data_IF_643821120588
#
_entry.id   IF_643821120588
#
_cell.length_a   1.000
_cell.length_b   1.000
_cell.length_c   1.000
_cell.angle_alpha   90.00
_cell.angle_beta   90.00
_cell.angle_gamma   90.00
#
_symmetry.space_group_name_H-M   'P 1'
#
loop_
_entity.id
_entity.type
_entity.pdbx_description
1 polymer ?
#
# COMPACT_ATOMS: atom_id res chain seq x y z
N UNK A 1 14.19 -22.38 4.25
CA UNK A 1 12.95 -21.77 3.91
C UNK A 1 13.34 -20.42 3.36
N UNK A 2 12.40 -20.69 2.13
CA UNK A 2 11.64 -20.53 1.47
C UNK A 2 11.48 -19.26 0.56
N UNK A 3 11.98 -19.37 -0.53
CA UNK A 3 11.64 -18.83 -1.60
C UNK A 3 10.77 -18.65 -2.01
N UNK A 4 9.61 -19.18 -1.73
CA UNK A 4 8.20 -19.22 -2.15
C UNK A 4 7.62 -18.05 -1.39
N UNK A 5 7.95 -17.57 -0.16
CA UNK A 5 7.35 -17.01 0.60
C UNK A 5 7.60 -15.17 0.26
N UNK A 6 9.20 -15.33 -0.42
CA UNK A 6 9.53 -13.89 -0.79
C UNK A 6 9.07 -13.51 -2.18
N UNK A 7 8.75 -14.57 -2.92
CA UNK A 7 8.10 -14.16 -4.47
C UNK A 7 6.61 -13.13 -4.19
N UNK A 8 5.42 -14.03 -3.57
CA UNK A 8 4.10 -13.66 -2.96
C UNK A 8 4.38 -12.52 -2.38
N UNK A 9 5.45 -12.11 -1.78
CA UNK A 9 5.59 -10.79 -0.74
C UNK A 9 5.63 -9.85 -1.77
N UNK A 10 6.61 -9.71 -2.87
CA UNK A 10 7.18 -8.89 -3.67
C UNK A 10 5.85 -8.71 -4.74
N UNK A 11 4.91 -9.71 -5.18
CA UNK A 11 3.78 -9.51 -6.04
C UNK A 11 2.97 -8.82 -5.37
N UNK A 12 2.47 -9.01 -4.07
CA UNK A 12 1.35 -8.13 -3.60
C UNK A 12 1.80 -6.48 -3.35
N UNK A 13 3.12 -6.14 -2.92
CA UNK A 13 3.49 -4.88 -2.86
C UNK A 13 3.33 -4.30 -4.52
N UNK A 14 3.67 -4.91 -5.38
CA UNK A 14 3.76 -4.42 -6.49
C UNK A 14 2.55 -4.53 -7.68
N UNK A 15 1.60 -5.13 -7.12
CA UNK A 15 0.07 -4.89 -7.01
C UNK A 15 -0.46 -3.78 -7.22
N UNK A 16 -0.30 -3.71 -5.52
CA UNK A 16 -1.24 -2.39 -5.05
C UNK A 16 -0.28 -0.99 -5.67
N UNK A 17 0.83 -1.19 -5.76
CA UNK A 17 1.58 0.02 -6.45
C UNK A 17 1.42 0.00 -7.90
N UNK A 18 0.75 -0.49 -8.44
CA UNK A 18 0.59 -0.40 -9.77
C UNK A 18 -0.78 -0.20 -9.95
N UNK A 19 -1.96 -0.57 -8.81
CA UNK A 19 -3.10 -0.10 -9.05
C UNK A 19 -3.35 1.23 -8.68
N UNK A 20 -2.32 1.53 -7.65
CA UNK A 20 -1.95 3.21 -7.04
C UNK A 20 -1.37 4.05 -8.77
N UNK A 21 -1.49 3.99 -9.45
CA UNK A 21 -0.62 4.60 -10.74
C UNK A 21 0.40 4.59 -10.67
N UNK A 22 1.65 4.11 -9.41
CA UNK A 22 3.11 3.88 -9.65
C UNK A 22 3.24 3.25 -11.00
N UNK A 23 3.98 4.00 -12.16
CA UNK A 23 4.92 3.67 -12.92
C UNK A 23 6.26 2.99 -12.53
N UNK A 24 6.27 1.42 -11.95
CA UNK A 24 7.44 0.90 -11.85
C UNK A 24 8.69 0.92 -13.41
N UNK A 25 8.97 2.48 -13.51
CA UNK A 25 9.65 2.52 -14.99
C UNK A 25 10.92 2.07 -14.80
N UNK A 26 11.60 1.67 -13.56
CA UNK A 26 13.23 1.30 -13.62
C UNK A 26 12.66 -0.06 -12.03
N UNK A 27 12.91 -0.92 -12.84
CA UNK A 27 13.09 -2.63 -11.87
C UNK A 27 14.10 -2.73 -11.43
N UNK A 28 15.16 -1.77 -12.31
CA UNK A 28 16.76 -1.64 -11.35
C UNK A 28 16.73 -0.96 -9.83
N UNK A 29 15.81 -0.24 -9.71
CA UNK A 29 16.00 0.99 -8.30
C UNK A 29 14.33 0.58 -7.10
N UNK A 30 14.89 -0.57 -6.74
CA UNK A 30 14.12 -0.94 -5.48
C UNK A 30 14.21 -0.27 -4.37
N UNK A 31 15.10 1.17 -4.22
CA UNK A 31 15.29 1.82 -3.19
C UNK A 31 13.93 2.49 -3.52
N UNK A 32 14.58 3.57 -4.88
CA UNK A 32 12.77 3.79 -4.83
C UNK A 32 11.47 3.06 -4.75
N UNK A 33 11.60 1.84 -5.07
CA UNK A 33 10.46 1.40 -5.49
C UNK A 33 9.65 1.33 -3.27
N UNK A 34 10.93 0.96 -2.55
CA UNK A 34 10.61 0.45 -1.23
C UNK A 34 10.34 1.75 -0.57
N UNK A 35 10.56 3.06 -0.99
CA UNK A 35 10.37 4.61 -0.56
C UNK A 35 8.62 4.60 -0.97
N UNK A 36 8.25 4.41 -2.17
CA UNK A 36 7.25 4.66 -2.48
C UNK A 36 6.26 3.52 -1.94
N UNK A 37 6.83 2.37 -1.67
CA UNK A 37 6.12 1.67 -0.82
C UNK A 37 5.70 1.86 0.54
N UNK A 38 6.31 2.71 1.11
CA UNK A 38 6.25 2.89 2.44
C UNK A 38 5.34 4.14 2.63
N UNK A 39 5.63 5.00 1.64
CA UNK A 39 4.55 6.41 1.31
C UNK A 39 2.97 5.76 1.05
N UNK A 40 3.00 4.92 0.38
CA UNK A 40 2.01 4.20 0.08
C UNK A 40 0.81 3.49 1.60
N UNK A 41 1.58 3.18 2.39
CA UNK A 41 0.80 2.68 3.51
C UNK A 41 0.00 3.27 3.99
N UNK A 42 0.14 4.87 4.68
CA UNK A 42 -1.31 5.58 5.16
C UNK A 42 -2.44 6.15 4.30
N UNK A 43 -1.89 5.92 3.09
CA UNK A 43 -2.65 5.92 1.94
C UNK A 43 -4.06 3.99 1.82
N UNK A 44 -3.55 3.55 2.13
CA UNK A 44 -4.23 2.01 2.02
C UNK A 44 -4.59 1.92 3.21
N UNK A 45 -4.03 2.12 4.12
CA UNK A 45 -5.10 1.96 5.35
C UNK A 45 -6.29 3.35 5.64
N UNK A 46 -6.42 4.26 4.85
CA UNK A 46 -7.36 4.87 4.67
C UNK A 46 -8.12 4.28 3.71
N UNK A 47 -7.89 3.68 2.91
CA UNK A 47 -8.61 3.37 1.16
C UNK A 47 -9.49 2.24 1.95
N UNK A 48 -8.91 1.38 3.12
CA UNK A 48 -9.43 0.20 3.50
C UNK A 48 -10.45 0.77 5.08
N UNK A 49 -10.61 2.08 5.64
CA UNK A 49 -11.41 2.17 6.45
C UNK A 49 -12.36 3.07 4.88
N UNK A 50 -12.37 3.70 4.27
CA UNK A 50 -13.18 4.00 3.09
C UNK A 50 -13.69 3.01 2.59
N UNK A 51 -13.31 1.98 2.02
CA UNK A 51 -13.96 0.72 1.25
C UNK A 51 -15.05 -0.11 2.57
N UNK A 52 -14.69 -0.27 4.07
CA UNK A 52 -15.50 -0.57 5.20
C UNK A 52 -16.82 0.11 4.95
N UNK A 53 -16.81 1.45 5.32
CA UNK A 53 -17.73 2.64 5.11
C UNK A 53 -18.69 2.39 3.91
N UNK A 54 -17.98 2.33 3.08
CA UNK A 54 -18.72 2.16 1.39
C UNK A 54 -19.20 0.31 1.85
N UNK A 55 -18.81 -0.14 1.95
CA UNK A 55 -20.05 -1.67 2.49
C UNK A 55 -20.92 -1.46 3.56
N UNK A 56 -20.64 -0.77 4.63
CA UNK A 56 -21.80 -0.37 5.38
C UNK A 56 -22.94 0.41 5.08
N UNK A 57 -22.50 1.19 3.98
CA UNK A 57 -23.28 2.40 3.25
C UNK A 57 -23.92 1.12 2.30
N UNK A 58 -23.44 0.71 1.50
CA UNK A 58 -24.46 -0.17 0.54
C UNK A 58 -25.37 -1.56 1.18
N UNK A 59 -25.07 -2.33 2.39
CA UNK A 59 -25.84 -2.80 3.31
C UNK A 59 -26.68 -2.25 3.48
N UNK A 60 -26.97 -0.83 4.24
CA UNK A 60 -28.20 -0.14 4.55
C UNK A 60 -28.72 0.58 3.74
N UNK A 61 -28.37 1.19 2.66
CA UNK A 61 -28.86 2.13 1.63
C UNK A 61 -29.30 1.71 0.81
N UNK A 62 -28.51 0.49 0.01
CA UNK A 62 -28.39 0.20 -1.24
C UNK A 62 -27.66 0.87 -2.44
N UNK A 63 -27.83 0.82 -3.24
CA UNK A 63 -27.20 1.66 -4.52
C UNK A 63 -27.72 3.26 -4.75
N UNK A 64 -26.66 4.23 -4.41
CA UNK A 64 -27.58 5.30 -4.97
C UNK A 64 -28.07 5.48 -5.72
N UNK A 65 -29.09 6.17 -5.94
CA UNK A 65 -30.14 6.42 -7.13
C UNK A 65 -29.36 6.58 -8.23
N UNK A 66 -29.01 6.79 -9.20
CA UNK A 66 -28.58 7.62 -10.32
C UNK A 66 -29.75 8.30 -10.79
N UNK A 67 -29.57 9.11 -11.05
CA UNK A 67 -30.62 10.28 -11.64
C UNK A 67 -31.01 9.37 -13.11
N UNK A 68 -32.41 9.24 -13.35
CA UNK A 68 -32.65 8.75 -14.87
C UNK A 68 -32.27 9.30 -15.39
N UNK A 69 -31.17 9.56 -16.19
CA UNK A 69 -31.27 9.74 -17.70
C UNK A 69 -32.46 9.55 -18.86
N UNK A 70 -33.76 10.23 -19.05
CA UNK A 70 -34.36 9.59 -19.70
C UNK A 70 -34.50 9.48 -20.65
N UNK A 71 -33.50 9.24 -22.06
CA UNK A 71 -33.12 8.83 -23.28
C UNK A 71 -32.36 7.55 -23.35
N UNK A 72 -32.65 6.63 -23.29
CA UNK A 72 -32.51 5.34 -24.06
C UNK A 72 -33.00 4.35 -23.56
N UNK A 73 -33.97 4.69 -23.97
CA UNK A 73 -35.02 2.86 -24.36
C UNK A 73 -34.42 1.85 -25.44
N UNK A 74 -33.06 1.06 -24.63
CA UNK A 74 -32.42 -0.16 -25.58
C UNK A 74 -33.80 -1.12 -25.23
N UNK A 75 -34.09 -1.96 -26.11
CA UNK A 75 -34.32 -3.49 -26.18
C UNK A 75 -33.45 -3.94 -25.83
N UNK A 76 -34.10 -4.78 -24.77
CA UNK A 76 -33.08 -5.86 -24.64
C UNK A 76 -32.11 -6.18 -23.43
N UNK A 77 -32.10 -5.24 -22.11
CA UNK A 77 -31.17 -5.41 -21.04
C UNK A 77 -31.50 -6.35 -19.92
N UNK A 78 -31.14 -7.53 -19.85
CA UNK A 78 -31.69 -7.85 -18.61
C UNK A 78 -31.93 -7.33 -17.43
N UNK A 79 -32.61 -7.27 -17.21
CA UNK A 79 -32.74 -6.47 -15.51
C UNK A 79 -31.96 -7.25 -14.55
N UNK A 80 -30.99 -6.76 -14.12
CA UNK A 80 -30.05 -7.76 -13.68
C UNK A 80 -30.92 -6.71 -12.24
N UNK A 81 -30.59 -8.17 -11.30
CA UNK A 81 -31.69 -7.33 -9.76
C UNK A 81 -30.61 -6.32 -9.08
N UNK A 82 -31.45 -5.70 -8.71
CA UNK A 82 -30.87 -4.44 -7.70
C UNK A 82 -29.87 -5.51 -6.85
N UNK A 83 -30.44 -6.06 -6.25
CA UNK A 83 -29.53 -7.12 -4.98
C UNK A 83 -28.34 -7.20 -5.43
N UNK A 84 -28.15 -8.25 -6.51
CA UNK A 84 -27.18 -9.11 -6.95
C UNK A 84 -26.47 -8.07 -7.38
N UNK A 85 -26.86 -7.01 -7.76
CA UNK A 85 -25.68 -5.73 -8.43
C UNK A 85 -24.72 -4.71 -6.98
N UNK A 86 -25.71 -4.92 -5.34
CA UNK A 86 -25.22 -4.64 -4.79
C UNK A 86 -24.02 -5.33 -4.06
N UNK A 87 -24.29 -7.14 -3.93
CA UNK A 87 -23.96 -8.04 -3.55
C UNK A 87 -22.27 -7.81 -4.63
N UNK A 88 -22.40 -7.67 -5.84
CA UNK A 88 -21.23 -7.84 -6.55
C UNK A 88 -20.18 -7.15 -6.64
N UNK A 89 -20.71 -5.42 -5.91
CA UNK A 89 -19.80 -4.44 -5.85
C UNK A 89 -19.52 -4.58 -4.61
N UNK A 90 -20.11 -5.20 -3.33
CA UNK A 90 -19.40 -5.67 -2.05
C UNK A 90 -18.58 -6.29 -1.92
N UNK A 91 -18.60 -7.50 -3.40
CA UNK A 91 -17.81 -8.84 -3.84
C UNK A 91 -16.56 -7.98 -3.82
N UNK A 92 -16.66 -6.91 -4.96
CA UNK A 92 -15.39 -6.59 -5.53
C UNK A 92 -14.40 -5.48 -4.52
N UNK A 93 -14.91 -4.81 -3.66
CA UNK A 93 -14.56 -4.20 -2.52
C UNK A 93 -14.15 -4.95 -1.72
N UNK A 94 -14.89 -5.89 -0.89
CA UNK A 94 -14.20 -6.95 -0.04
C UNK A 94 -12.85 -7.61 -0.76
N UNK A 95 -12.62 -8.39 -2.15
CA UNK A 95 -11.84 -8.41 -2.81
C UNK A 95 -10.23 -7.61 -2.61
N UNK A 96 -10.53 -6.40 -2.96
CA UNK A 96 -9.50 -5.40 -2.93
C UNK A 96 -8.86 -5.44 -1.47
N UNK A 97 -10.18 -5.17 -0.65
CA UNK A 97 -9.91 -5.02 1.06
C UNK A 97 -8.88 -6.10 1.24
N UNK A 98 -8.87 -7.49 0.88
CA UNK A 98 -8.00 -8.50 1.05
C UNK A 98 -6.41 -8.60 0.54
N UNK A 99 -6.29 -8.01 -0.45
CA UNK A 99 -5.03 -7.47 -1.13
C UNK A 99 -4.32 -6.57 -0.38
N UNK A 100 -5.62 -5.25 0.21
CA UNK A 100 -4.66 -4.03 0.59
C UNK A 100 -4.77 -4.78 2.07
N UNK A 101 -5.02 -5.48 3.01
CA UNK A 101 -4.55 -6.02 4.03
C UNK A 101 -3.19 -7.20 4.07
N UNK A 102 -3.45 -7.65 3.41
CA UNK A 102 -1.81 -8.53 3.06
C UNK A 102 -0.61 -7.35 2.56
N UNK A 103 -1.21 -6.52 2.21
CA UNK A 103 -0.18 -5.62 1.80
C UNK A 103 0.29 -4.64 3.01
N UNK A 104 -0.41 -3.94 4.14
CA UNK A 104 -0.32 -3.50 5.73
C UNK A 104 0.53 -4.27 6.55
N UNK A 105 -0.34 -5.90 6.16
CA UNK A 105 0.64 -7.15 7.39
C UNK A 105 2.05 -7.09 7.12
N UNK A 106 2.52 -7.24 5.65
CA UNK A 106 3.55 -7.60 5.26
C UNK A 106 4.43 -6.41 5.61
N UNK A 107 4.11 -4.71 5.22
CA UNK A 107 4.77 -3.66 5.94
C UNK A 107 4.96 -3.47 7.18
N UNK A 108 3.98 -4.39 8.04
CA UNK A 108 3.81 -4.14 9.51
C UNK A 108 4.64 -5.07 9.94
N UNK A 109 4.84 -6.38 9.25
CA UNK A 109 6.01 -7.18 9.75
C UNK A 109 7.53 -6.98 9.45
N UNK A 110 7.87 -6.17 8.21
CA UNK A 110 8.91 -5.84 8.12
C UNK A 110 9.68 -4.80 9.16
N UNK A 111 8.85 -3.73 9.22
CA UNK A 111 9.08 -2.56 10.22
C UNK A 111 9.14 -3.09 11.73
N UNK A 112 8.03 -4.09 12.14
CA UNK A 112 8.49 -4.51 13.48
C UNK A 112 9.54 -5.48 13.76
N UNK A 113 10.47 -5.91 12.49
CA UNK A 113 11.65 -6.47 12.69
C UNK A 113 12.81 -5.53 12.95
N UNK A 114 12.43 -4.06 13.32
CA UNK A 114 13.68 -2.75 13.59
C UNK A 114 13.25 -2.48 14.61
N UNK A 115 12.10 -2.86 15.65
CA UNK A 115 11.70 -2.31 16.67
C UNK A 115 12.77 -1.71 17.27
N UNK A 116 14.23 -2.90 17.24
CA UNK A 116 15.42 -2.60 18.78
C UNK A 116 16.12 -1.62 17.91
N UNK A 117 16.24 -1.10 16.66
CA UNK A 117 17.48 -0.35 15.85
C UNK A 117 16.75 1.14 16.51
N UNK A 118 17.81 2.02 17.00
CA UNK A 118 18.03 3.46 17.61
C UNK A 118 17.27 4.31 16.75
N UNK A 119 17.06 4.41 15.54
CA UNK A 119 16.37 5.36 14.92
C UNK A 119 15.12 4.24 13.95
N UNK A 120 14.61 3.67 14.36
CA UNK A 120 13.95 2.52 13.99
C UNK A 120 12.35 3.71 13.44
N UNK A 121 11.65 4.76 14.53
CA UNK A 121 11.14 5.19 14.06
C UNK A 121 10.60 6.45 13.22
N UNK A 122 12.09 6.66 12.40
CA UNK A 122 12.39 7.75 11.07
C UNK A 122 11.88 7.29 10.42
N UNK A 123 11.12 6.00 10.15
CA UNK A 123 9.75 5.42 8.89
C UNK A 123 8.74 5.65 9.39
N UNK A 124 8.08 5.65 10.73
CA UNK A 124 6.67 6.38 10.79
C UNK A 124 6.78 7.80 10.75
N UNK A 125 7.65 8.25 11.16
CA UNK A 125 7.81 10.11 10.98
C UNK A 125 7.71 10.55 9.99
N UNK A 126 9.25 9.67 8.99
CA UNK A 126 9.19 10.51 7.63
C UNK A 126 7.89 10.11 6.42
N UNK A 127 7.58 8.72 6.62
CA UNK A 127 6.64 7.92 5.82
C UNK A 127 5.42 7.96 5.78
N UNK A 128 5.09 7.74 7.07
CA UNK A 128 3.48 7.52 7.84
C UNK A 128 3.06 8.91 8.08
N UNK A 129 3.72 9.87 8.65
CA UNK A 129 3.66 11.17 9.03
C UNK A 129 3.76 12.04 8.38
N UNK A 130 4.67 12.41 7.73
CA UNK A 130 5.10 13.40 6.34
C UNK A 130 6.28 14.19 7.63
N UNK A 131 7.14 14.36 8.10
CA UNK A 131 7.97 15.20 8.79
C UNK A 131 8.72 15.03 7.88
N UNK A 132 9.79 16.38 7.75
CA UNK A 132 10.65 16.77 7.76
C UNK A 132 11.98 16.51 8.40
N UNK A 133 12.87 16.70 7.53
CA UNK A 133 14.55 16.11 8.06
C UNK A 133 14.74 17.01 9.29
N UNK A 134 14.24 18.47 9.40
CA UNK A 134 14.54 19.63 10.74
C UNK A 134 13.68 19.01 11.56
N UNK A 135 12.44 18.78 11.67
CA UNK A 135 11.43 18.40 13.05
C UNK A 135 12.02 16.42 13.55
N UNK A 136 12.55 15.90 12.22
CA UNK A 136 13.42 14.92 13.02
C UNK A 136 14.62 14.91 13.32
N UNK A 137 15.36 16.26 13.33
CA UNK A 137 16.81 16.35 13.90
C UNK A 137 15.99 17.24 15.39
N UNK A 138 15.21 17.54 15.42
CA UNK A 138 14.87 17.72 16.95
C UNK A 138 14.40 16.75 17.37
N UNK A 139 13.64 16.04 16.90
CA UNK A 139 12.91 14.74 17.64
C UNK A 139 14.18 13.92 18.00
N UNK A 140 15.12 13.73 17.81
CA UNK A 140 15.91 12.45 18.06
C UNK A 140 17.35 13.35 18.86
N UNK A 141 17.19 14.65 18.85
CA UNK A 141 18.33 15.61 19.30
C UNK A 141 19.63 15.61 18.18
N UNK A 142 20.15 15.10 17.08
CA UNK A 142 20.92 14.90 16.00
C UNK A 142 21.09 15.49 14.98
N UNK A 143 21.86 15.77 14.26
CA UNK A 143 22.03 16.65 13.21
C UNK A 143 21.71 15.96 11.98
N UNK A 144 20.87 17.11 10.71
CA UNK A 144 20.56 16.19 10.02
C UNK A 144 21.53 15.00 8.67
N UNK A 145 22.67 15.33 8.72
CA UNK A 145 23.64 13.92 8.41
C UNK A 145 23.34 12.49 9.12
N UNK A 146 22.75 12.52 10.63
CA UNK A 146 22.82 11.45 11.26
C UNK A 146 21.21 10.70 10.91
N UNK A 147 20.56 11.75 10.72
CA UNK A 147 18.98 11.46 10.09
C UNK A 147 19.28 10.77 9.21
N UNK A 148 19.54 11.49 8.25
CA UNK A 148 19.61 11.23 6.39
C UNK A 148 20.68 9.57 5.81
N UNK A 149 21.74 9.42 6.80
CA UNK A 149 22.75 8.35 6.82
C UNK A 149 22.01 6.85 7.53
N UNK A 150 20.80 7.38 8.78
CA UNK A 150 19.74 6.28 9.72
C UNK A 150 18.80 5.87 8.31
N UNK A 151 17.68 7.28 7.86
CA UNK A 151 17.03 6.80 6.87
C UNK A 151 17.33 5.94 5.79
N UNK A 152 18.88 6.18 5.47
CA UNK A 152 19.17 5.29 4.05
C UNK A 152 19.41 3.90 4.43
N UNK A 153 20.12 4.05 5.80
CA UNK A 153 20.54 2.22 6.35
C UNK A 153 19.09 1.66 6.22
N UNK A 154 18.05 1.79 7.30
CA UNK A 154 17.11 1.35 7.56
C UNK A 154 16.04 0.86 5.87
N UNK A 155 16.15 1.92 4.86
CA UNK A 155 15.25 1.98 3.67
C UNK A 155 16.34 0.86 2.93
N UNK A 156 17.83 0.62 3.14
CA UNK A 156 18.42 -0.54 2.39
C UNK A 156 17.96 -1.13 2.98
N UNK A 157 17.96 -2.04 4.10
CA UNK A 157 17.68 -3.43 5.04
C UNK A 157 16.21 -3.36 4.58
N UNK A 158 15.13 -2.61 4.81
CA UNK A 158 13.24 -3.16 4.45
C UNK A 158 13.45 -3.77 2.96
N UNK A 159 14.52 -2.69 2.02
CA UNK A 159 14.18 -2.83 0.61
C UNK A 159 15.18 -4.53 0.37
N UNK A 160 15.90 -5.02 1.19
CA UNK A 160 16.52 -6.30 1.27
C UNK A 160 15.54 -7.54 1.53
N UNK A 161 14.33 -6.92 2.65
CA UNK A 161 13.30 -8.12 2.71
C UNK A 161 12.08 -8.02 1.73
N UNK A 162 12.04 -6.69 1.69
CA UNK A 162 10.87 -6.63 0.31
C UNK A 162 11.20 -7.03 -1.08
N UNK A 163 12.34 -6.83 -1.16
CA UNK A 163 12.60 -7.30 -3.03
C UNK A 163 14.19 -8.09 -2.89
N UNK A 164 14.07 -8.95 -2.47
CA UNK A 164 15.50 -9.78 -2.51
C UNK A 164 16.31 -10.04 -3.57
N UNK A 165 15.37 -10.42 -4.79
CA UNK A 165 16.42 -11.32 -5.87
C UNK A 165 16.16 -9.82 -6.70
N UNK A 166 15.89 -8.56 -6.37
CA UNK A 166 16.09 -7.60 -6.70
C UNK A 166 17.00 -6.77 -6.54
N UNK A 167 17.66 -6.94 -5.12
CA UNK A 167 18.95 -6.16 -4.96
C UNK A 167 20.33 -7.79 -5.73
N UNK A 168 19.68 -8.57 -4.96
CA UNK A 168 20.79 -9.96 -5.76
C UNK A 168 21.40 -9.81 -7.27
N UNK A 169 20.11 -9.05 -8.14
CA UNK A 169 20.45 -8.93 -9.43
C UNK A 169 20.92 -7.04 -9.75
N UNK A 170 20.68 -6.24 -8.62
CA UNK A 170 21.62 -4.71 -8.87
C UNK A 170 22.93 -5.18 -8.59
N UNK A 171 23.54 -5.86 -7.34
CA UNK A 171 24.63 -6.59 -6.89
C UNK A 171 25.52 -7.22 -8.05
N UNK A 172 24.95 -7.68 -8.39
CA UNK A 172 25.82 -8.38 -10.40
C UNK A 172 26.03 -9.76 -9.89
N UNK A 173 25.23 -10.56 -8.85
CA UNK A 173 25.41 -11.54 -8.36
C UNK A 173 24.23 -12.44 -9.25
#
# INVERSE_FOLDING_TARGET
>A
MDTTISKENVMVVLEVLKEQGYEIRNKNNSFKVTEQALYLYPKIKEAINKNKEEIRYLKKHGLPNKSKDITSMSHGTIIQDKQELIEEKINKITQSNVINYSYIEKINGIINSFKDEKYYEIIRLKYFEGKTIDEMCEYFEVSDTTIKKAKNKLINEIRVLLFPNNVINELGY
#
